data_IF_680279156319
#
_entry.id   IF_680279156319
#
_cell.length_a   1.000
_cell.length_b   1.000
_cell.length_c   1.000
_cell.angle_alpha   90.00
_cell.angle_beta   90.00
_cell.angle_gamma   90.00
#
_symmetry.space_group_name_H-M   'P 1'
#
loop_
_entity.id
_entity.type
_entity.pdbx_description
1 polymer ?
#
# COMPACT_ATOMS: atom_id res chain seq x y z
N UNK A 1 -11.70 -9.73 2.05
CA UNK A 1 -11.21 -10.86 2.94
C UNK A 1 -9.85 -10.60 3.54
N UNK A 2 -9.34 -10.21 2.98
CA UNK A 2 -7.34 -9.69 3.22
C UNK A 2 -7.62 -8.73 4.18
N UNK A 3 -8.01 -7.71 3.23
CA UNK A 3 -7.66 -6.00 3.82
C UNK A 3 -8.89 -6.50 5.20
N UNK A 4 -10.15 -6.66 5.47
CA UNK A 4 -10.97 -6.56 6.38
C UNK A 4 -10.21 -7.35 6.98
N UNK A 5 -9.58 -8.63 7.52
CA UNK A 5 -8.86 -9.33 8.68
C UNK A 5 -7.61 -8.49 9.03
N UNK A 6 -6.93 -7.19 8.06
CA UNK A 6 -5.89 -7.11 8.41
C UNK A 6 -6.53 -5.49 9.46
N UNK A 7 -7.40 -5.12 8.72
CA UNK A 7 -8.16 -3.77 9.22
C UNK A 7 -8.93 -4.44 10.81
N UNK A 8 -9.17 -5.45 11.16
CA UNK A 8 -9.53 -6.06 12.19
C UNK A 8 -8.47 -6.51 13.35
N UNK A 9 -7.14 -6.40 12.82
CA UNK A 9 -6.30 -6.94 13.51
C UNK A 9 -5.76 -8.41 13.74
N UNK A 10 -6.59 -9.07 12.83
CA UNK A 10 -6.56 -10.61 12.72
C UNK A 10 -5.07 -10.84 12.35
N UNK A 11 -4.70 -10.36 11.39
CA UNK A 11 -3.60 -10.41 10.36
C UNK A 11 -2.49 -9.20 10.87
N UNK A 12 -1.11 -9.53 11.36
CA UNK A 12 -0.12 -9.26 11.54
C UNK A 12 0.69 -8.37 9.98
N UNK A 13 0.78 -7.12 9.58
CA UNK A 13 0.82 -6.34 8.46
C UNK A 13 2.41 -5.83 8.71
N UNK A 14 3.09 -6.19 7.68
CA UNK A 14 4.35 -5.73 7.95
C UNK A 14 5.10 -4.54 6.23
N UNK A 15 5.71 -3.42 7.11
CA UNK A 15 6.26 -2.56 5.55
C UNK A 15 6.94 -2.93 4.80
N UNK A 16 7.49 -2.26 3.67
CA UNK A 16 8.27 -2.67 2.70
C UNK A 16 9.65 -3.29 3.39
N UNK A 17 10.06 -2.82 4.45
CA UNK A 17 11.24 -2.73 5.20
C UNK A 17 11.02 -3.66 5.94
N UNK A 18 9.92 -4.76 5.67
CA UNK A 18 9.65 -6.23 6.73
C UNK A 18 9.57 -5.56 8.36
N UNK A 19 9.16 -4.52 8.60
CA UNK A 19 8.93 -3.39 9.93
C UNK A 19 7.58 -4.21 10.44
N UNK A 20 6.84 -4.83 11.56
CA UNK A 20 5.62 -4.84 11.69
C UNK A 20 5.06 -2.95 11.96
N UNK A 21 4.28 -3.33 11.46
CA UNK A 21 3.02 -2.17 11.50
C UNK A 21 2.09 -2.13 12.71
N UNK A 22 2.15 -1.07 13.36
CA UNK A 22 1.56 -0.82 14.48
C UNK A 22 -0.09 -0.57 14.04
N UNK A 23 -1.16 -1.37 14.86
CA UNK A 23 -2.37 -1.33 14.79
C UNK A 23 -3.11 0.02 14.54
N UNK A 24 -2.25 1.09 15.09
CA UNK A 24 -2.98 2.24 15.12
C UNK A 24 -2.79 3.29 13.50
N UNK A 25 -1.99 2.59 12.94
CA UNK A 25 -1.19 3.06 11.43
C UNK A 25 -1.85 1.77 10.78
N UNK A 26 -2.64 0.95 10.90
CA UNK A 26 -3.43 0.22 9.96
C UNK A 26 -4.40 1.05 9.19
N UNK A 27 -5.01 2.30 9.61
CA UNK A 27 -6.41 2.87 9.27
C UNK A 27 -5.21 3.84 8.11
N UNK A 28 -4.99 4.43 8.68
CA UNK A 28 -3.99 5.31 7.96
C UNK A 28 -3.14 5.14 6.51
N UNK A 29 -2.58 3.79 6.84
CA UNK A 29 -2.28 2.97 5.33
C UNK A 29 -2.93 3.09 4.17
N UNK A 30 -4.68 2.96 4.46
CA UNK A 30 -5.39 3.38 3.45
C UNK A 30 -6.20 4.69 3.07
N UNK A 31 -5.40 5.67 3.78
CA UNK A 31 -5.87 6.81 3.84
C UNK A 31 -4.83 7.38 2.88
N UNK A 32 -4.96 8.04 1.62
CA UNK A 32 -4.05 9.34 0.78
C UNK A 32 -4.45 10.64 1.37
N UNK A 33 -4.05 11.79 1.87
CA UNK A 33 -4.27 13.04 2.27
C UNK A 33 -3.96 13.54 1.03
N UNK A 34 -4.93 14.17 0.43
CA UNK A 34 -4.79 15.06 -1.15
C UNK A 34 -5.14 16.53 -0.61
N UNK A 35 -4.48 17.72 -0.79
CA UNK A 35 -4.79 19.18 -0.51
C UNK A 35 -4.99 20.16 -2.07
N UNK A 36 -6.22 20.47 -1.95
CA UNK A 36 -6.95 21.00 -3.03
C UNK A 36 -6.33 22.65 -2.69
N UNK A 37 -5.62 23.43 -3.29
CA UNK A 37 -5.69 24.94 -2.81
C UNK A 37 -6.62 25.12 -3.83
N UNK A 38 -7.82 26.07 -3.46
CA UNK A 38 -8.55 26.84 -4.09
C UNK A 38 -8.44 28.45 -4.25
N UNK A 39 -8.51 29.28 -4.89
CA UNK A 39 -8.34 31.00 -4.39
C UNK A 39 -10.06 31.65 -4.63
N UNK A 40 -10.57 32.06 -3.69
CA UNK A 40 -11.69 32.92 -4.00
C UNK A 40 -11.69 33.99 -4.74
N UNK A 41 -12.56 33.87 -5.68
CA UNK A 41 -12.32 34.74 -6.93
C UNK A 41 -12.60 36.48 -6.56
N UNK A 42 -13.39 36.26 -5.47
CA UNK A 42 -13.46 38.01 -5.44
C UNK A 42 -13.16 38.51 -4.33
N UNK A 43 -12.46 37.64 -3.30
CA UNK A 43 -11.32 37.92 -1.80
C UNK A 43 -9.86 37.60 -2.02
N UNK A 44 -9.63 37.48 -3.36
CA UNK A 44 -8.12 36.00 -3.42
C UNK A 44 -7.78 35.64 -2.00
N UNK A 45 -8.38 35.06 -1.62
CA UNK A 45 -8.19 34.40 -0.12
C UNK A 45 -7.87 32.99 -0.45
N UNK A 46 -6.66 32.78 0.26
CA UNK A 46 -6.36 30.90 0.07
C UNK A 46 -7.02 30.14 0.82
N UNK A 47 -7.96 29.29 -0.30
CA UNK A 47 -8.61 28.36 0.76
C UNK A 47 -8.34 26.76 0.41
N UNK A 48 -7.58 26.25 1.31
CA UNK A 48 -6.62 25.13 1.53
C UNK A 48 -7.37 23.62 1.98
N UNK A 49 -7.99 23.07 1.44
CA UNK A 49 -9.15 21.86 1.53
C UNK A 49 -8.23 20.65 1.35
N UNK A 50 -7.79 20.01 2.70
CA UNK A 50 -7.40 18.34 2.64
C UNK A 50 -8.64 17.60 2.47
N UNK A 51 -8.31 16.83 1.10
CA UNK A 51 -9.52 15.69 0.93
C UNK A 51 -8.47 14.41 1.39
N UNK A 52 -9.18 13.73 2.10
CA UNK A 52 -9.03 12.55 2.29
C UNK A 52 -9.76 11.50 1.24
N UNK A 53 -9.11 10.70 0.69
CA UNK A 53 -9.45 9.75 0.08
C UNK A 53 -8.89 7.90 0.74
N UNK A 54 -10.48 7.20 1.03
CA UNK A 54 -10.01 5.89 1.55
C UNK A 54 -10.22 4.96 0.39
N UNK A 55 -9.39 4.05 0.87
CA UNK A 55 -8.77 2.69 -0.26
C UNK A 55 -9.57 1.68 0.72
N UNK A 56 -10.83 1.01 -0.13
CA UNK A 56 -11.16 -0.20 -0.03
C UNK A 56 -10.88 -1.31 -0.83
N UNK A 57 -11.10 -2.48 -0.49
CA UNK A 57 -10.98 -3.79 -1.60
C UNK A 57 -11.10 -3.03 -3.15
N UNK A 58 -11.82 -2.78 -3.48
CA UNK A 58 -12.22 -2.34 -4.93
C UNK A 58 -11.19 -1.89 -5.54
N UNK A 59 -10.04 -1.06 -4.47
CA UNK A 59 -8.91 -0.19 -5.08
C UNK A 59 -7.79 -0.83 -5.55
N UNK A 60 -7.89 -2.32 -5.02
CA UNK A 60 -6.48 -2.96 -5.23
C UNK A 60 -6.22 -3.46 -6.67
N UNK A 61 -5.36 -3.19 -7.28
CA UNK A 61 -4.98 -3.50 -8.91
C UNK A 61 -4.31 -4.27 -8.79
N UNK A 62 -3.57 -4.53 -8.06
CA UNK A 62 -2.43 -6.32 -8.14
C UNK A 62 -1.96 -6.58 -6.76
N UNK A 63 -1.51 -7.32 -6.20
CA UNK A 63 -0.40 -8.11 -5.49
C UNK A 63 0.97 -8.03 -5.56
N UNK A 64 1.62 -7.27 -4.49
CA UNK A 64 3.49 -7.37 -4.71
C UNK A 64 3.55 -8.76 -3.61
N UNK A 65 4.68 -9.13 -4.58
CA UNK A 65 5.22 -10.57 -3.47
C UNK A 65 7.07 -10.08 -3.65
N UNK A 66 7.08 -10.74 -1.86
CA UNK A 66 8.29 -10.42 -1.92
C UNK A 66 8.92 -11.75 -1.76
N UNK A 67 10.19 -12.22 -2.42
CA UNK A 67 10.88 -13.53 -2.77
C UNK A 67 12.07 -13.64 -2.07
N UNK A 68 12.19 -14.76 -1.65
CA UNK A 68 13.95 -14.85 -1.14
C UNK A 68 14.26 -15.78 -2.50
N UNK A 69 15.62 -15.72 -3.15
CA UNK A 69 15.92 -16.29 -4.03
C UNK A 69 17.36 -16.53 -3.85
N UNK A 70 18.08 -17.86 -3.62
CA UNK A 70 19.19 -18.72 -3.65
C UNK A 70 19.23 -19.86 -4.18
N UNK A 71 20.28 -20.02 -4.49
CA UNK A 71 21.42 -21.45 -5.22
C UNK A 71 21.32 -22.74 -4.11
N UNK A 72 20.64 -23.26 -4.77
CA UNK A 72 20.33 -24.71 -3.53
C UNK A 72 21.50 -25.78 -4.46
N UNK A 73 22.79 -25.99 -3.55
CA UNK A 73 24.11 -27.00 -3.92
C UNK A 73 23.62 -27.85 -4.16
N UNK A 74 22.62 -28.39 -3.17
CA UNK A 74 22.26 -30.18 -3.49
C UNK A 74 21.71 -30.37 -4.97
N UNK A 75 21.48 -29.01 -5.89
CA UNK A 75 20.19 -29.59 -7.26
C UNK A 75 20.96 -28.38 -8.10
N UNK A 76 22.31 -27.88 -7.84
CA UNK A 76 23.14 -26.86 -8.92
C UNK A 76 21.76 -25.88 -9.07
N UNK A 77 20.92 -25.45 -8.45
CA UNK A 77 19.74 -24.82 -9.46
C UNK A 77 19.65 -23.44 -8.63
N UNK A 78 18.80 -22.36 -9.40
CA UNK A 78 18.37 -21.20 -8.74
C UNK A 78 17.30 -21.82 -8.15
N UNK A 79 16.80 -21.50 -7.24
CA UNK A 79 15.55 -21.30 -6.37
C UNK A 79 14.73 -20.56 -5.75
N UNK A 80 13.39 -20.22 -5.61
CA UNK A 80 12.59 -19.10 -5.09
C UNK A 80 11.85 -19.86 -3.88
N UNK A 81 11.74 -18.46 -2.98
CA UNK A 81 10.95 -19.08 -1.98
C UNK A 81 9.93 -17.58 -1.71
N UNK A 82 8.73 -17.70 -1.58
CA UNK A 82 7.81 -16.90 -0.98
C UNK A 82 7.69 -16.06 0.29
N UNK A 83 8.38 -14.93 0.54
CA UNK A 83 8.45 -14.57 1.79
C UNK A 83 7.43 -13.88 2.04
N UNK A 84 6.36 -12.74 1.39
CA UNK A 84 5.06 -12.48 1.77
C UNK A 84 4.67 -11.90 0.62
N UNK A 85 3.30 -11.79 0.98
CA UNK A 85 2.48 -10.95 -0.25
C UNK A 85 1.81 -9.14 0.26
N UNK A 86 1.60 -8.95 -0.51
CA UNK A 86 1.01 -7.82 -0.32
C UNK A 86 -0.18 -6.75 -1.44
N UNK A 87 -1.01 -6.58 -1.20
CA UNK A 87 -2.26 -5.62 -1.98
C UNK A 87 -1.63 -4.12 -1.92
N UNK A 88 -1.86 -4.14 -3.54
CA UNK A 88 -1.56 -2.57 -4.26
C UNK A 88 -2.29 -2.01 -4.76
N UNK A 89 -2.11 -0.72 -4.24
CA UNK A 89 -3.19 0.30 -5.36
C UNK A 89 -2.33 1.29 -6.31
N UNK A 90 -2.92 1.71 -7.54
CA UNK A 90 -2.00 2.41 -8.43
C UNK A 90 -1.86 4.00 -7.59
N UNK A 91 -0.69 4.49 -7.98
CA UNK A 91 0.10 5.59 -7.60
C UNK A 91 0.07 6.53 -9.06
N UNK A 92 -1.36 7.13 -9.42
CA UNK A 92 -2.03 8.10 -10.33
C UNK A 92 -0.99 9.58 -10.30
N UNK A 93 -0.70 9.84 -11.47
CA UNK A 93 -0.16 11.54 -11.48
C UNK A 93 -1.53 12.14 -11.65
N UNK A 94 -1.14 13.90 -11.76
CA UNK A 94 -2.25 14.66 -11.88
C UNK A 94 -2.85 14.46 -13.23
N UNK A 95 -1.87 13.63 -14.81
CA UNK A 95 -2.97 13.31 -15.75
C UNK A 95 -3.46 12.26 -15.67
N UNK A 96 -4.12 11.53 -14.42
CA UNK A 96 -4.53 10.61 -14.61
C UNK A 96 -3.52 9.22 -15.16
N UNK A 97 -2.10 8.92 -15.23
CA UNK A 97 -1.46 8.32 -15.93
C UNK A 97 -0.79 7.45 -14.55
N UNK A 98 -0.83 6.30 -14.78
CA UNK A 98 -0.31 5.32 -13.44
C UNK A 98 1.44 5.87 -13.56
N UNK A 99 1.77 5.73 -12.60
CA UNK A 99 3.32 6.26 -12.50
C UNK A 99 4.13 4.54 -11.70
N UNK A 100 3.05 4.12 -10.80
CA UNK A 100 3.85 2.72 -9.63
C UNK A 100 2.48 2.35 -9.37
N UNK A 101 2.73 1.20 -8.25
CA UNK A 101 2.11 0.06 -7.64
C UNK A 101 2.54 0.19 -6.43
N UNK A 102 2.28 0.96 -5.46
CA UNK A 102 2.27 1.22 -3.84
C UNK A 102 1.52 0.23 -2.75
N UNK A 103 2.12 -1.61 -2.33
CA UNK A 103 1.82 -2.10 -1.61
C UNK A 103 1.67 -1.29 -0.27
N UNK A 104 0.14 -1.72 0.20
CA UNK A 104 -0.61 -1.31 1.30
C UNK A 104 0.21 -1.93 2.56
N UNK A 105 0.42 -2.96 2.90
CA UNK A 105 1.08 -3.91 3.52
C UNK A 105 1.21 -5.22 3.04
N UNK A 106 2.60 -5.67 3.75
CA UNK A 106 2.72 -7.03 3.28
C UNK A 106 2.52 -8.19 4.21
N UNK A 107 1.35 -9.13 4.45
CA UNK A 107 1.66 -10.71 5.19
C UNK A 107 2.49 -11.57 4.43
N UNK A 108 2.92 -12.77 5.72
CA UNK A 108 3.74 -13.66 5.36
C UNK A 108 2.47 -14.86 6.23
N UNK A 109 2.34 -15.92 5.38
CA UNK A 109 2.22 -17.43 6.21
C UNK A 109 2.98 -17.89 7.11
N UNK A 110 2.75 -17.82 8.45
CA UNK A 110 3.52 -18.69 9.63
C UNK A 110 3.30 -19.84 9.69
#
# INVERSE_FOLDING_TARGET
ILIERFKAGELMGYNQKREPLEPASAQDIFIQKDTIITFDPETYEEKVQVVRLEFGPIDIADFRVQQNWFFAPSHTSLQCSTLAVGPAIPIIDEYGSQLALRPLFFWRRE
#
